data_IF_081074303069
#
_entry.id   IF_081074303069
#
_cell.length_a   1.000
_cell.length_b   1.000
_cell.length_c   1.000
_cell.angle_alpha   90.00
_cell.angle_beta   90.00
_cell.angle_gamma   90.00
#
_symmetry.space_group_name_H-M   'P 1'
#
loop_
_entity.id
_entity.type
_entity.pdbx_description
1 polymer ?
#
# COMPACT_ATOMS: atom_id res chain seq x y z
N UNK A 1 -26.22 -7.86 -9.83
CA UNK A 1 -25.07 -8.38 -8.76
C UNK A 1 -23.24 -7.85 -9.28
N UNK A 2 -22.88 -7.02 -8.51
CA UNK A 2 -21.36 -7.00 -8.94
C UNK A 2 -20.93 -8.41 -8.56
N UNK A 3 -19.88 -8.57 -9.28
CA UNK A 3 -18.81 -10.15 -9.47
C UNK A 3 -17.97 -9.89 -8.20
N UNK A 4 -18.06 -11.05 -7.42
CA UNK A 4 -16.85 -10.79 -6.54
C UNK A 4 -15.60 -10.89 -6.89
N UNK A 5 -15.40 -11.15 -8.12
CA UNK A 5 -14.11 -9.99 -8.76
C UNK A 5 -13.90 -8.95 -8.57
N UNK A 6 -14.79 -8.61 -9.50
CA UNK A 6 -14.92 -6.95 -9.78
C UNK A 6 -14.88 -6.30 -8.13
N UNK A 7 -15.95 -7.08 -6.99
CA UNK A 7 -15.67 -6.38 -5.37
C UNK A 7 -14.49 -6.45 -5.03
N UNK A 8 -13.48 -7.47 -5.39
CA UNK A 8 -12.66 -7.49 -4.59
C UNK A 8 -11.25 -6.87 -4.86
N UNK A 9 -10.93 -6.93 -6.57
CA UNK A 9 -10.54 -5.37 -7.29
C UNK A 9 -10.85 -4.06 -6.42
N UNK A 10 -12.24 -4.02 -6.53
CA UNK A 10 -12.26 -2.58 -5.88
C UNK A 10 -11.68 -1.92 -4.08
N UNK A 11 -11.90 -3.13 -3.50
CA UNK A 11 -11.30 -3.25 -2.18
C UNK A 11 -9.43 -3.05 -2.85
N UNK A 12 -8.93 -3.85 -3.62
CA UNK A 12 -7.50 -3.80 -3.87
C UNK A 12 -7.16 -2.07 -3.85
N UNK A 13 -8.02 -1.62 -5.02
CA UNK A 13 -8.16 -0.12 -5.25
C UNK A 13 -7.96 1.06 -4.34
N UNK A 14 -9.09 0.51 -2.87
CA UNK A 14 -9.37 1.24 -2.01
C UNK A 14 -7.81 1.05 -0.94
N UNK A 15 -7.62 -0.03 -0.83
CA UNK A 15 -6.84 -0.55 -0.15
C UNK A 15 -5.08 0.50 -0.49
N UNK A 16 -5.14 0.26 -1.77
CA UNK A 16 -3.82 0.88 -2.42
C UNK A 16 -3.95 2.17 -2.36
N UNK A 17 -5.22 3.30 -2.86
CA UNK A 17 -5.15 4.27 -2.10
C UNK A 17 -4.83 4.89 -0.99
N UNK A 18 -5.36 4.27 0.06
CA UNK A 18 -5.09 4.52 1.62
C UNK A 18 -4.03 4.45 2.26
N UNK A 19 -3.06 3.45 1.18
CA UNK A 19 -1.78 2.82 1.20
C UNK A 19 -1.09 3.63 0.89
N UNK A 20 -1.02 4.13 -0.13
CA UNK A 20 -0.26 5.82 -0.72
C UNK A 20 -0.70 6.80 -0.24
N UNK A 21 -1.85 7.09 0.64
CA UNK A 21 -2.04 8.75 1.18
C UNK A 21 -1.23 8.19 2.64
N UNK A 22 -1.06 7.40 3.00
CA UNK A 22 -0.20 7.01 4.49
C UNK A 22 0.63 7.64 3.99
N UNK A 23 1.49 6.58 3.23
CA UNK A 23 3.50 6.87 2.85
C UNK A 23 3.35 8.65 2.20
N UNK A 24 2.53 9.02 1.66
CA UNK A 24 2.60 10.57 1.08
C UNK A 24 2.78 11.78 2.32
N UNK A 25 1.73 11.54 2.89
CA UNK A 25 1.58 12.27 4.50
C UNK A 25 2.34 12.00 5.82
N UNK A 26 2.97 10.63 5.91
CA UNK A 26 4.12 10.36 6.21
C UNK A 26 5.46 10.64 5.71
N UNK A 27 5.65 10.71 4.57
CA UNK A 27 6.69 11.63 4.42
C UNK A 27 6.85 12.99 4.35
N UNK A 28 5.55 13.95 3.97
CA UNK A 28 5.28 15.41 3.86
C UNK A 28 5.00 15.47 5.59
N UNK A 29 4.78 14.90 6.90
CA UNK A 29 4.85 14.80 7.81
C UNK A 29 6.78 15.07 8.31
N UNK A 30 7.32 14.52 7.80
CA UNK A 30 8.82 13.98 7.96
C UNK A 30 10.03 15.50 7.16
N UNK A 31 9.43 16.04 6.33
CA UNK A 31 9.50 16.69 5.72
C UNK A 31 9.20 18.04 6.58
N UNK A 32 7.96 18.22 6.94
CA UNK A 32 7.97 19.28 7.98
C UNK A 32 8.70 19.46 9.23
N UNK A 33 8.87 18.53 9.77
CA UNK A 33 9.48 18.62 11.07
C UNK A 33 11.22 18.37 11.04
N UNK A 34 11.20 17.53 10.02
CA UNK A 34 12.81 17.85 10.23
C UNK A 34 13.41 18.21 8.97
N UNK A 35 13.05 18.70 7.66
CA UNK A 35 13.11 19.39 6.51
C UNK A 35 13.32 18.13 5.75
N UNK A 36 15.06 18.63 4.66
CA UNK A 36 15.36 17.45 4.06
C UNK A 36 15.74 16.40 4.25
N UNK A 37 16.56 16.78 5.90
CA UNK A 37 17.59 16.04 6.50
C UNK A 37 16.79 14.43 6.96
N UNK A 38 15.21 14.83 7.20
CA UNK A 38 14.25 14.14 7.76
C UNK A 38 13.39 13.03 6.45
N UNK A 39 13.64 13.52 5.10
CA UNK A 39 13.64 12.48 4.14
C UNK A 39 14.60 11.65 3.59
N UNK A 40 15.91 12.50 3.62
CA UNK A 40 17.11 12.34 3.22
C UNK A 40 17.43 10.86 4.42
N UNK A 41 16.72 10.87 5.69
CA UNK A 41 16.95 9.57 6.57
C UNK A 41 16.56 8.48 6.13
N UNK A 42 15.31 8.57 5.32
CA UNK A 42 14.80 7.31 4.46
C UNK A 42 15.50 6.43 3.44
N UNK A 43 16.64 7.27 3.16
CA UNK A 43 17.62 6.41 2.20
C UNK A 43 18.53 5.76 2.84
N UNK A 44 18.32 6.48 4.50
CA UNK A 44 20.06 5.43 4.97
C UNK A 44 19.54 4.34 5.43
N UNK A 45 20.67 3.66 4.96
CA UNK A 45 20.39 1.79 5.32
C UNK A 45 19.85 1.27 6.75
N UNK A 46 20.66 2.36 7.69
CA UNK A 46 20.09 2.07 9.38
C UNK A 46 18.84 2.23 9.19
N UNK A 47 17.91 2.82 8.47
CA UNK A 47 16.50 2.93 8.73
C UNK A 47 15.53 2.09 7.42
N UNK A 48 16.33 0.84 7.06
CA UNK A 48 15.48 -0.19 6.04
C UNK A 48 14.25 -0.41 6.88
N UNK A 49 13.68 -0.56 8.22
CA UNK A 49 13.20 -1.00 8.66
C UNK A 49 11.73 -0.04 8.14
N UNK A 50 11.50 0.91 8.15
CA UNK A 50 10.92 1.71 8.02
C UNK A 50 10.01 1.60 6.33
N UNK A 51 11.04 1.20 5.47
CA UNK A 51 10.70 0.37 4.03
C UNK A 51 10.11 -0.83 4.04
N UNK A 52 10.55 -1.51 5.77
CA UNK A 52 9.64 -3.16 5.68
C UNK A 52 8.24 -2.38 6.24
N UNK A 53 7.78 -1.69 7.20
CA UNK A 53 6.34 -0.78 7.57
C UNK A 53 5.96 -0.09 6.77
N UNK A 54 6.31 0.41 5.56
CA UNK A 54 5.75 0.96 4.21
C UNK A 54 5.09 -0.05 3.42
N UNK A 55 5.95 -1.35 3.24
CA UNK A 55 5.64 -2.00 2.29
C UNK A 55 4.42 -3.09 3.11
N UNK A 56 4.38 -3.44 3.93
CA UNK A 56 3.82 -4.12 4.88
C UNK A 56 2.29 -3.28 4.90
N UNK A 57 2.42 -2.20 4.82
CA UNK A 57 1.21 -1.24 4.64
C UNK A 57 0.65 -1.28 3.41
N UNK A 58 0.84 -2.03 2.09
CA UNK A 58 0.58 -2.57 1.07
C UNK A 58 -0.52 -3.49 1.21
N UNK A 59 0.26 -4.69 2.10
CA UNK A 59 -0.68 -6.37 1.88
C UNK A 59 -1.82 -5.95 1.52
N UNK A 60 -2.73 -5.35 2.22
CA UNK A 60 -4.05 -5.82 2.02
C UNK A 60 -4.33 -5.32 0.55
N UNK A 61 -4.24 -4.80 0.16
CA UNK A 61 -4.00 -4.51 -1.56
C UNK A 61 -3.59 -5.19 -2.50
N UNK A 62 -2.35 -5.87 -2.31
CA UNK A 62 -2.22 -7.39 -2.81
C UNK A 62 -2.88 -8.20 -2.26
N UNK A 63 -2.95 -8.67 -1.07
CA UNK A 63 -4.28 -9.59 -1.24
C UNK A 63 -5.53 -9.57 -1.60
N UNK A 64 -6.18 -8.22 -1.64
CA UNK A 64 -7.27 -8.16 -2.87
C UNK A 64 -7.57 -8.42 -3.99
N UNK A 65 -6.32 -7.99 -4.57
CA UNK A 65 -5.67 -7.95 -5.64
C UNK A 65 -5.29 -9.66 -6.28
N UNK A 66 -4.83 -10.41 -5.49
CA UNK A 66 -4.17 -11.86 -4.97
C UNK A 66 -5.73 -12.26 -5.57
N UNK A 67 -6.70 -12.12 -4.84
CA UNK A 67 -7.38 -13.24 -4.04
C UNK A 67 -8.64 -12.99 -5.22
N UNK A 68 -8.33 -11.51 -6.17
CA UNK A 68 -9.27 -11.25 -7.43
C UNK A 68 -8.54 -12.52 -8.14
N UNK A 69 -7.33 -12.42 -8.57
CA UNK A 69 -6.98 -13.12 -9.75
C UNK A 69 -7.29 -14.81 -9.04
N UNK A 70 -7.06 -15.47 -8.09
CA UNK A 70 -7.52 -16.92 -7.24
C UNK A 70 -8.93 -17.16 -7.93
N UNK A 71 -9.69 -15.78 -7.49
CA UNK A 71 -10.93 -16.33 -8.18
C UNK A 71 -11.53 -16.71 -9.69
N UNK A 72 -11.10 -15.52 -9.93
CA UNK A 72 -10.74 -15.47 -11.96
C UNK A 72 -10.53 -16.38 -12.11
N UNK A 73 -9.23 -17.45 -11.63
CA UNK A 73 -8.57 -18.80 -11.86
C UNK A 73 -9.51 -19.16 -11.85
N UNK A 74 -10.44 -19.33 -10.56
CA UNK A 74 -11.38 -20.53 -10.69
C UNK A 74 -12.84 -20.59 -11.23
N UNK A 75 -13.09 -19.34 -11.95
CA UNK A 75 -13.96 -19.19 -12.76
C UNK A 75 -15.40 -18.99 -12.14
N UNK A 76 -15.29 -18.21 -10.25
CA UNK A 76 -16.23 -17.42 -9.70
C UNK A 76 -16.02 -15.87 -10.40
N UNK A 77 -17.29 -15.71 -11.12
CA UNK A 77 -17.16 -14.19 -11.66
C UNK A 77 -17.74 -13.33 -9.80
#
# INVERSE_FOLDING_TARGET
MTSMVAAQRKLGWIFLAVAINVVVIGTGALYMTAGTRGVMALLDPGNAWVWIAILITFAPAVASFYTAYLLRRRGVD
#
